data_IF_299756212990
#
_entry.id   IF_299756212990
#
_cell.length_a   1.000
_cell.length_b   1.000
_cell.length_c   1.000
_cell.angle_alpha   90.00
_cell.angle_beta   90.00
_cell.angle_gamma   90.00
#
_symmetry.space_group_name_H-M   'P 1'
#
loop_
_entity.id
_entity.type
_entity.pdbx_description
1 polymer ?
#
# COMPACT_ATOMS: atom_id res chain seq x y z
N UNK A 1 -4.15 -21.36 -16.41
CA UNK A 1 -3.07 -20.50 -15.46
C UNK A 1 -3.56 -19.14 -15.49
N UNK A 2 -4.70 -18.16 -16.84
CA UNK A 2 -4.81 -16.65 -16.70
C UNK A 2 -6.19 -16.48 -15.70
N UNK A 3 -7.54 -17.73 -15.45
CA UNK A 3 -8.49 -16.86 -15.12
C UNK A 3 -7.85 -16.67 -13.24
N UNK A 4 -7.05 -17.95 -12.60
CA UNK A 4 -7.04 -17.87 -11.12
C UNK A 4 -6.30 -16.23 -10.92
N UNK A 5 -5.14 -15.71 -11.66
CA UNK A 5 -4.35 -14.92 -11.22
C UNK A 5 -5.55 -13.55 -11.49
N UNK A 6 -6.69 -13.56 -12.85
CA UNK A 6 -7.73 -12.68 -12.53
C UNK A 6 -8.44 -12.34 -11.76
N UNK A 7 -9.10 -13.51 -11.04
CA UNK A 7 -9.68 -13.59 -9.56
C UNK A 7 -9.00 -12.91 -8.62
N UNK A 8 -7.93 -13.00 -8.60
CA UNK A 8 -6.76 -12.95 -7.32
C UNK A 8 -6.85 -11.44 -7.66
N UNK A 9 -6.66 -10.97 -8.80
CA UNK A 9 -6.54 -9.36 -9.67
C UNK A 9 -8.20 -8.44 -8.79
N UNK A 10 -8.83 -9.19 -9.39
CA UNK A 10 -10.52 -8.55 -9.08
C UNK A 10 -10.51 -8.53 -7.71
N UNK A 11 -10.89 -9.20 -6.83
CA UNK A 11 -11.61 -9.64 -6.09
C UNK A 11 -10.72 -9.46 -4.64
N UNK A 12 -9.48 -10.35 -4.82
CA UNK A 12 -8.91 -10.37 -3.60
C UNK A 12 -8.05 -9.13 -3.44
N UNK A 13 -7.46 -8.88 -4.43
CA UNK A 13 -6.69 -7.50 -4.38
C UNK A 13 -7.14 -6.28 -3.78
N UNK A 14 -8.61 -5.95 -4.26
CA UNK A 14 -9.28 -5.07 -3.61
C UNK A 14 -9.64 -5.32 -2.06
N UNK A 15 -10.05 -6.09 -1.77
CA UNK A 15 -10.29 -6.79 -0.45
C UNK A 15 -9.00 -6.45 0.66
N UNK A 16 -7.66 -6.80 -0.35
CA UNK A 16 -6.56 -6.29 0.87
C UNK A 16 -6.45 -4.86 0.46
N UNK A 17 -6.78 -4.37 -0.53
CA UNK A 17 -6.19 -3.15 -0.52
C UNK A 17 -7.27 -1.62 -0.02
N UNK A 18 -8.39 -2.22 -0.03
CA UNK A 18 -9.27 -0.92 0.26
C UNK A 18 -9.10 -0.01 0.89
N UNK A 19 -8.15 -0.06 1.89
CA UNK A 19 -7.81 0.99 2.94
C UNK A 19 -6.24 1.08 2.84
N UNK A 20 -5.56 1.04 1.82
CA UNK A 20 -4.24 1.23 1.74
C UNK A 20 -3.89 2.42 1.75
N UNK A 21 -4.87 3.86 1.59
CA UNK A 21 -4.10 5.11 2.14
C UNK A 21 -3.75 5.50 3.56
N UNK A 22 -4.79 4.30 3.98
CA UNK A 22 -4.51 4.57 5.70
C UNK A 22 -3.65 4.03 6.08
N UNK A 23 -3.59 2.65 5.88
CA UNK A 23 -2.82 1.74 6.48
C UNK A 23 -0.79 2.05 5.87
N UNK A 24 -0.77 3.13 5.35
CA UNK A 24 0.58 3.58 5.13
C UNK A 24 1.14 4.13 6.44
N UNK A 25 0.24 4.22 7.95
CA UNK A 25 0.25 4.64 8.81
C UNK A 25 0.78 3.43 9.46
N UNK A 26 0.22 2.33 9.40
CA UNK A 26 0.34 0.76 9.86
C UNK A 26 1.71 0.43 10.08
N UNK A 27 1.64 -0.05 11.74
CA UNK A 27 2.76 -1.17 11.84
C UNK A 27 3.22 -1.68 10.91
N UNK A 28 4.65 -1.63 10.52
CA UNK A 28 5.41 -2.48 9.61
C UNK A 28 4.54 -4.04 10.32
N UNK A 29 4.82 -4.46 11.30
CA UNK A 29 4.18 -5.99 11.91
C UNK A 29 2.90 -6.07 11.47
N UNK A 30 1.97 -5.32 11.00
CA UNK A 30 0.69 -5.46 10.51
C UNK A 30 0.90 -4.86 8.90
N UNK A 31 1.40 -4.44 7.81
CA UNK A 31 1.65 -4.98 7.08
C UNK A 31 2.66 -5.93 6.69
N UNK A 32 2.96 -6.82 7.36
CA UNK A 32 3.24 -7.79 7.20
C UNK A 32 2.59 -9.49 7.22
N UNK A 33 1.73 -9.18 8.22
CA UNK A 33 0.96 -10.27 8.33
C UNK A 33 -0.03 -9.73 6.84
N UNK A 34 -0.05 -8.77 6.12
CA UNK A 34 -1.02 -8.50 5.29
C UNK A 34 -0.53 -9.00 3.74
N UNK A 35 1.12 -8.86 3.59
CA UNK A 35 1.87 -9.06 2.30
C UNK A 35 1.79 -10.82 2.65
N UNK A 36 1.93 -11.82 3.85
CA UNK A 36 1.44 -13.04 3.99
C UNK A 36 0.56 -13.51 4.05
N UNK A 37 -0.42 -13.24 3.69
CA UNK A 37 -1.85 -12.96 2.98
C UNK A 37 -1.85 -12.85 1.67
N UNK A 38 -1.33 -12.12 1.13
CA UNK A 38 -1.25 -11.95 -0.33
C UNK A 38 -0.58 -12.90 -0.85
N UNK A 39 0.85 -13.39 -0.52
CA UNK A 39 1.45 -14.53 -0.83
C UNK A 39 0.78 -15.74 -0.40
N UNK A 40 0.07 -16.50 0.49
CA UNK A 40 -0.83 -17.44 0.37
C UNK A 40 -1.86 -17.33 -0.43
N UNK A 41 -2.41 -16.59 -0.72
CA UNK A 41 -3.10 -16.00 -1.84
C UNK A 41 -2.82 -16.42 -3.39
N UNK A 42 -1.31 -15.79 -3.86
CA UNK A 42 -0.71 -15.87 -4.37
C UNK A 42 -0.71 -17.54 -4.91
N UNK A 43 -0.09 -17.92 -4.10
CA UNK A 43 0.94 -19.30 -4.31
C UNK A 43 -0.97 -20.69 -4.30
N UNK A 44 -1.87 -20.19 -3.87
CA UNK A 44 -3.03 -21.00 -4.29
C UNK A 44 -3.29 -20.90 -5.66
N UNK A 45 -3.11 -19.48 -5.72
CA UNK A 45 -4.24 -19.53 -7.20
C UNK A 45 -2.98 -19.58 -8.54
N UNK A 46 -1.74 -19.53 -8.36
CA UNK A 46 -0.56 -20.51 -8.95
C UNK A 46 -0.47 -22.02 -8.74
N UNK A 47 -1.29 -22.63 -8.03
CA UNK A 47 -0.75 -23.61 -7.34
C UNK A 47 0.57 -23.88 -7.29
N UNK A 48 1.36 -23.22 -6.71
CA UNK A 48 3.01 -22.87 -6.49
C UNK A 48 3.44 -23.94 -5.59
N UNK A 49 4.50 -25.14 -6.19
CA UNK A 49 4.86 -25.93 -4.72
C UNK A 49 5.90 -25.35 -3.62
N UNK A 50 5.61 -25.61 -2.72
CA UNK A 50 6.10 -24.68 -1.11
C UNK A 50 7.80 -24.69 -1.29
N UNK A 51 8.59 -25.19 -1.76
CA UNK A 51 9.94 -24.68 -2.18
C UNK A 51 10.36 -22.95 -3.03
N UNK A 52 9.17 -22.64 -3.91
CA UNK A 52 9.32 -21.87 -4.35
C UNK A 52 8.76 -20.44 -3.85
N UNK A 53 10.71 -19.59 -4.26
CA UNK A 53 10.99 -18.51 -3.48
C UNK A 53 9.34 -17.74 -3.32
N UNK A 54 9.13 -16.79 -2.86
CA UNK A 54 8.38 -15.68 -3.18
C UNK A 54 8.20 -14.60 -3.77
N UNK A 55 10.05 -14.17 -4.03
CA UNK A 55 10.26 -13.41 -4.96
C UNK A 55 10.58 -13.74 -6.68
N UNK A 56 10.31 -15.25 -6.85
CA UNK A 56 10.16 -15.67 -7.91
C UNK A 56 8.76 -15.51 -8.71
N UNK A 57 7.47 -15.98 -7.12
CA UNK A 57 5.98 -15.51 -7.50
C UNK A 57 5.82 -14.35 -8.11
N UNK A 58 6.54 -13.16 -7.09
CA UNK A 58 6.24 -12.10 -7.68
C UNK A 58 6.59 -11.12 -8.86
N UNK A 59 7.71 -12.29 -9.33
CA UNK A 59 8.52 -11.78 -10.56
C UNK A 59 7.74 -12.54 -12.27
N UNK A 60 7.15 -13.82 -11.55
CA UNK A 60 6.51 -14.49 -13.02
C UNK A 60 4.93 -13.77 -12.62
N UNK A 61 4.43 -13.17 -11.54
CA UNK A 61 3.03 -12.74 -11.83
C UNK A 61 3.07 -10.78 -12.07
N UNK A 62 4.28 -10.54 -12.10
CA UNK A 62 4.46 -8.90 -11.81
C UNK A 62 3.92 -8.06 -11.16
N UNK A 63 3.21 -8.69 -10.05
CA UNK A 63 2.54 -8.26 -8.78
C UNK A 63 3.59 -7.64 -7.97
N UNK A 64 3.25 -6.40 -7.77
CA UNK A 64 4.56 -5.71 -6.62
C UNK A 64 3.18 -6.27 -5.04
N UNK A 65 4.83 -6.08 -4.22
CA UNK A 65 4.93 -6.23 -2.99
C UNK A 65 3.63 -5.40 -2.58
N UNK A 66 2.58 -5.53 -1.42
CA UNK A 66 1.57 -4.98 -0.95
C UNK A 66 1.89 -3.93 -0.12
N UNK A 67 3.27 -3.37 0.26
CA UNK A 67 4.27 -2.49 1.04
C UNK A 67 4.26 -1.45 0.22
N UNK A 68 5.04 -1.70 -1.49
CA UNK A 68 5.29 -1.22 -2.51
C UNK A 68 4.15 -0.45 -2.89
N UNK A 69 2.73 -1.23 -3.09
CA UNK A 69 1.33 -0.99 -3.45
C UNK A 69 0.85 0.12 -2.48
N UNK A 70 0.68 0.17 -1.09
CA UNK A 70 0.64 1.04 -0.21
C UNK A 70 1.43 2.33 0.14
N UNK A 71 2.11 2.24 -0.14
CA UNK A 71 2.63 3.49 -0.90
C UNK A 71 2.63 4.14 -1.68
N UNK A 72 2.41 3.39 -3.01
CA UNK A 72 2.37 4.14 -3.99
C UNK A 72 0.50 4.46 -4.49
N UNK A 73 -0.21 3.67 -3.62
CA UNK A 73 -1.69 4.78 -3.28
C UNK A 73 -1.79 5.78 -2.43
N UNK A 74 -0.89 5.53 -1.28
CA UNK A 74 -1.25 6.50 -0.10
C UNK A 74 -0.25 7.85 -1.40
N UNK A 75 0.82 7.82 -1.96
CA UNK A 75 1.16 9.14 -2.73
C UNK A 75 -0.09 9.74 -3.70
N UNK A 76 -0.43 8.68 -4.56
CA UNK A 76 -1.25 8.68 -5.54
C UNK A 76 -2.55 10.07 -4.80
N UNK A 77 -3.18 9.15 -3.74
CA UNK A 77 -4.08 9.55 -2.87
C UNK A 77 -3.58 11.23 -2.28
N UNK A 78 -2.61 11.38 -1.72
CA UNK A 78 -2.15 12.57 -1.18
C UNK A 78 -2.04 13.90 -2.34
N UNK A 79 -1.30 13.27 -3.59
CA UNK A 79 -1.41 14.03 -4.59
C UNK A 79 -2.90 14.86 -5.21
N UNK A 80 -3.52 13.64 -4.57
CA UNK A 80 -5.30 14.10 -5.72
C UNK A 80 -5.89 14.62 -4.36
N UNK A 81 -5.56 14.69 -3.06
CA UNK A 81 -6.40 15.65 -2.27
C UNK A 81 -6.15 16.82 -1.85
N UNK A 82 -4.30 17.38 -2.43
CA UNK A 82 -4.30 18.92 -2.41
C UNK A 82 -5.09 19.48 -4.10
N UNK A 83 -5.65 18.87 -4.82
CA UNK A 83 -6.29 19.39 -6.06
C UNK A 83 -7.79 19.29 -5.55
N UNK A 84 -8.44 18.76 -4.73
CA UNK A 84 -10.06 18.69 -4.13
C UNK A 84 -10.20 19.84 -3.97
N UNK A 85 -11.26 20.27 -4.65
CA UNK A 85 -12.14 21.96 -4.21
C UNK A 85 -12.28 21.47 -2.46
N UNK A 86 -13.09 20.79 -2.15
CA UNK A 86 -13.41 20.26 -0.56
C UNK A 86 -12.21 20.36 0.33
N UNK A 87 -11.52 19.58 -0.04
CA UNK A 87 -10.04 19.31 0.85
C UNK A 87 -9.51 20.82 0.92
N UNK A 88 -8.96 21.49 -0.01
CA UNK A 88 -8.96 22.68 -0.48
C UNK A 88 -9.79 23.67 0.77
N UNK A 89 -10.67 24.09 0.82
CA UNK A 89 -11.57 24.44 1.56
C UNK A 89 -11.64 24.08 3.16
N UNK A 90 -11.50 22.98 3.09
CA UNK A 90 -11.26 22.63 4.84
C UNK A 90 -9.89 22.27 5.27
N UNK A 91 -8.90 22.76 4.40
CA UNK A 91 -7.53 22.78 4.24
C UNK A 91 -6.96 21.74 5.10
N UNK A 92 -7.44 20.27 4.18
CA UNK A 92 -7.50 19.11 4.81
C UNK A 92 -5.14 18.83 4.27
N UNK A 93 -4.74 18.10 5.04
CA UNK A 93 -3.60 17.38 4.84
C UNK A 93 -2.68 18.62 5.10
N UNK A 94 -3.21 19.63 5.51
CA UNK A 94 -1.92 20.82 6.36
C UNK A 94 -0.89 20.16 7.00
N UNK A 95 0.25 20.52 7.57
CA UNK A 95 1.04 20.30 8.41
C UNK A 95 0.29 20.84 9.57
N UNK A 96 0.39 20.32 10.85
CA UNK A 96 0.09 21.18 12.29
C UNK A 96 1.26 22.01 12.52
N UNK A 97 1.14 23.07 13.38
CA UNK A 97 2.27 23.84 13.67
C UNK A 97 2.28 23.12 14.61
N UNK A 98 1.40 23.51 16.13
CA UNK A 98 1.90 23.23 17.89
C UNK A 98 1.54 21.55 17.88
N UNK A 99 2.44 21.04 17.75
CA UNK A 99 2.45 19.34 18.16
C UNK A 99 3.28 19.25 19.31
N UNK A 100 2.54 19.03 20.46
CA UNK A 100 2.88 18.31 21.63
C UNK A 100 3.79 17.38 21.52
N UNK A 101 3.57 16.32 20.45
CA UNK A 101 4.30 15.35 20.28
C UNK A 101 4.77 15.34 18.68
N UNK A 102 5.95 14.66 18.28
CA UNK A 102 6.32 14.06 16.95
C UNK A 102 5.16 13.37 16.13
N UNK A 103 3.91 13.95 15.32
CA UNK A 103 3.31 12.65 15.16
C UNK A 103 3.99 11.25 13.51
N UNK A 104 3.76 10.49 13.86
CA UNK A 104 4.14 9.83 13.29
C UNK A 104 3.35 9.45 11.99
N UNK A 105 2.89 10.44 11.43
CA UNK A 105 1.99 10.64 10.22
C UNK A 105 2.95 10.16 8.99
N UNK A 106 1.92 9.34 8.05
CA UNK A 106 2.90 8.78 7.08
C UNK A 106 3.08 9.78 6.05
N UNK A 107 2.46 10.95 5.97
CA UNK A 107 3.08 12.25 5.02
C UNK A 107 4.35 12.38 5.62
N UNK A 108 4.61 12.47 6.63
CA UNK A 108 5.80 13.18 7.42
C UNK A 108 7.22 12.14 7.62
N UNK A 109 6.49 10.75 6.74
CA UNK A 109 7.22 9.86 6.93
C UNK A 109 7.84 9.72 5.02
N UNK A 110 6.69 9.38 4.34
CA UNK A 110 6.70 8.97 2.94
C UNK A 110 6.63 10.31 2.16
N UNK A 111 6.37 11.36 2.39
CA UNK A 111 6.90 12.62 1.63
C UNK A 111 7.95 13.60 1.73
N UNK A 112 8.66 13.69 3.14
CA UNK A 112 9.67 14.54 3.72
C UNK A 112 10.61 14.19 3.31
N UNK A 113 11.11 13.36 2.04
CA UNK A 113 11.96 12.52 1.80
C UNK A 113 12.66 13.56 0.69
N UNK A 114 11.43 14.19 -0.22
CA UNK A 114 11.93 14.97 -1.33
C UNK A 114 12.18 16.49 -0.86
N UNK A 115 12.38 16.69 0.13
CA UNK A 115 12.99 18.07 0.54
C UNK A 115 14.55 18.10 0.78
N UNK A 116 15.26 16.77 0.90
CA UNK A 116 16.40 17.21 1.17
C UNK A 116 17.73 17.31 -0.06
N UNK A 117 17.01 17.26 -0.86
CA UNK A 117 18.17 17.13 -2.21
C UNK A 117 17.82 18.50 -3.31
#
# INVERSE_FOLDING_TARGET
>A
MKCSLLLYTAIIRPLIAYACPVWAAASKKKIKKLQTLQNKCLRISLKAPWFMRNKQLHNDTGLPYLSTWITQQFKNFHEKLNKADGALHYKIGRRSTNLRLKPRLPQNILLDSKENT
#
